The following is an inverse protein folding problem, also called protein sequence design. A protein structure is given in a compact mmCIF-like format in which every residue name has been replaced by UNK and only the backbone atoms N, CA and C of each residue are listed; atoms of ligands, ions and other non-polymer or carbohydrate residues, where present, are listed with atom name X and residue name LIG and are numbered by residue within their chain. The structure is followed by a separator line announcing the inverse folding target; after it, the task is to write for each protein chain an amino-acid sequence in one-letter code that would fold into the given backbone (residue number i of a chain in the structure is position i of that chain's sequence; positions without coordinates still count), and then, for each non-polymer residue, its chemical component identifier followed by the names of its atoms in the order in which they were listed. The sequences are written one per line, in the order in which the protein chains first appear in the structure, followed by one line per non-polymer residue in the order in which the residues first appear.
data_IF_055528093648
#
_entry.id   IF_055528093648
#
_cell.length_a   1.000
_cell.length_b   1.000
_cell.length_c   1.000
_cell.angle_alpha   90.00
_cell.angle_beta   90.00
_cell.angle_gamma   90.00
#
_symmetry.space_group_name_H-M   'P 1'
#
loop_
_entity.id
_entity.type
_entity.pdbx_description
1 polymer ?
#
# COMPACT_ATOMS: atom_id res chain seq x y z
N UNK A 1 -5.58 -19.30 4.91
CA UNK A 1 -4.83 -18.05 5.32
C UNK A 1 -4.69 -18.07 3.80
N UNK A 2 -4.75 -16.91 2.96
CA UNK A 2 -4.15 -17.08 1.58
C UNK A 2 -2.47 -16.81 1.75
N UNK A 3 -1.78 -17.35 0.66
CA UNK A 3 -0.01 -17.29 1.43
C UNK A 3 -0.23 -15.54 0.34
N UNK A 4 0.37 -15.20 1.26
CA UNK A 4 1.17 -13.82 0.86
C UNK A 4 2.57 -13.86 0.18
N UNK A 5 3.00 -13.31 -1.25
CA UNK A 5 4.51 -13.62 -1.82
C UNK A 5 4.80 -11.99 -1.66
N UNK A 6 6.39 -12.25 -1.67
CA UNK A 6 7.03 -10.82 -1.53
C UNK A 6 6.52 -10.05 -2.99
N UNK A 7 6.77 -8.78 -2.89
CA UNK A 7 6.51 -7.89 -3.89
C UNK A 7 7.58 -6.84 -3.56
N UNK A 8 8.61 -6.72 -4.91
CA UNK A 8 9.72 -5.97 -4.53
C UNK A 8 9.53 -4.63 -5.62
N UNK A 9 9.83 -3.49 -5.04
CA UNK A 9 9.38 -2.25 -6.20
C UNK A 9 10.75 -1.61 -5.72
N UNK A 10 11.02 -0.54 -6.65
CA UNK A 10 11.57 0.52 -6.65
C UNK A 10 11.24 1.78 -6.70
N UNK A 11 11.60 2.66 -5.28
CA UNK A 11 11.30 3.96 -4.65
C UNK A 11 12.16 4.69 -3.85
N UNK A 12 11.56 6.17 -4.61
CA UNK A 12 12.39 6.83 -4.12
C UNK A 12 12.72 6.59 -2.54
N UNK A 13 14.24 7.02 -1.73
CA UNK A 13 13.76 6.75 -0.41
C UNK A 13 13.25 7.73 0.51
N UNK A 14 12.85 8.94 0.49
CA UNK A 14 12.26 9.60 0.78
C UNK A 14 10.52 9.00 0.75
N UNK A 15 10.36 8.39 -0.33
CA UNK A 15 8.63 7.91 -0.09
C UNK A 15 9.04 6.68 0.49
N UNK A 16 10.10 5.76 0.76
CA UNK A 16 10.19 4.63 1.57
C UNK A 16 10.02 5.04 3.22
N UNK A 17 10.52 6.33 3.25
CA UNK A 17 10.99 6.71 4.73
C UNK A 17 9.18 7.04 5.42
N UNK A 18 8.51 8.03 4.35
CA UNK A 18 7.57 8.19 4.46
C UNK A 18 6.01 7.29 4.49
N UNK A 19 5.95 6.37 4.10
CA UNK A 19 5.30 5.11 4.08
C UNK A 19 5.42 4.20 5.28
N UNK A 20 6.78 4.34 5.65
CA UNK A 20 7.01 3.23 6.79
C UNK A 20 6.63 4.13 7.96
N UNK A 21 6.61 5.68 8.54
CA UNK A 21 5.99 6.34 9.49
C UNK A 21 4.73 6.22 9.40
N UNK A 22 3.84 6.19 8.00
CA UNK A 22 2.44 6.35 8.04
C UNK A 22 2.49 4.73 8.42
N UNK A 23 2.85 3.17 8.22
CA UNK A 23 2.17 2.35 8.51
C UNK A 23 2.39 2.35 10.35
N UNK A 24 3.22 2.89 10.56
CA UNK A 24 3.50 3.16 12.19
C UNK A 24 2.22 3.96 12.91
N UNK A 25 2.14 4.98 12.03
CA UNK A 25 0.82 5.98 12.57
C UNK A 25 -0.53 5.21 12.42
N UNK A 26 -0.67 4.29 11.41
CA UNK A 26 -1.49 3.42 11.80
C UNK A 26 -1.88 2.51 12.32
N UNK A 27 -0.91 2.02 13.18
CA UNK A 27 -0.43 0.92 14.37
C UNK A 27 -0.81 -0.62 13.51
N UNK A 28 -0.18 -0.42 12.16
CA UNK A 28 -0.35 -1.93 10.92
C UNK A 28 0.86 -1.72 10.63
N UNK A 29 1.35 -2.86 10.15
CA UNK A 29 2.79 -3.76 9.94
C UNK A 29 2.38 -2.85 7.89
N UNK A 30 3.90 -2.88 8.19
CA UNK A 30 4.31 -2.28 6.41
C UNK A 30 3.52 -3.39 5.33
N UNK A 31 3.48 -4.16 5.11
CA UNK A 31 2.95 -5.27 4.20
C UNK A 31 0.58 -5.06 4.14
N UNK A 32 0.51 -5.02 5.49
CA UNK A 32 -1.06 -4.61 6.07
C UNK A 32 -1.34 -3.13 5.05
N UNK A 33 -0.88 -2.46 5.59
CA UNK A 33 -0.67 -0.54 5.12
C UNK A 33 -0.56 -0.47 3.74
N UNK A 34 0.56 -1.09 2.78
CA UNK A 34 0.50 -1.24 2.00
C UNK A 34 -0.60 -1.88 1.06
N UNK A 35 -0.53 -2.88 1.84
CA UNK A 35 -1.74 -3.69 0.95
C UNK A 35 -3.38 -3.40 0.87
N UNK A 36 -3.99 -2.62 1.83
CA UNK A 36 -4.77 -1.62 2.11
C UNK A 36 -5.07 -0.42 1.34
N UNK A 37 -3.72 0.47 1.12
CA UNK A 37 -3.74 1.45 0.65
C UNK A 37 -3.54 1.07 -0.95
N UNK A 38 -3.21 0.21 -1.89
CA UNK A 38 -3.10 -0.63 -2.85
C UNK A 38 -4.28 -0.53 -3.54
N UNK A 39 -5.22 -1.45 -2.43
CA UNK A 39 -6.53 -1.71 -2.46
C UNK A 39 -7.59 -0.60 -2.71
N UNK A 40 -7.14 0.49 -2.33
CA UNK A 40 -8.08 1.65 -1.72
C UNK A 40 -7.38 2.57 -3.39
N UNK A 41 -6.57 2.62 -3.55
CA UNK A 41 -6.29 3.21 -5.00
C UNK A 41 -6.66 2.53 -6.21
N UNK A 42 -6.88 1.05 -6.44
CA UNK A 42 -7.27 0.13 -7.42
C UNK A 42 -9.19 0.51 -7.35
N UNK A 43 -9.54 0.34 -6.25
CA UNK A 43 -11.00 0.82 -6.14
C UNK A 43 -11.33 2.07 -6.95
N UNK A 44 -10.58 3.21 -6.10
CA UNK A 44 -10.73 4.72 -6.56
C UNK A 44 -10.65 4.39 -7.96
N UNK A 45 -9.77 4.01 -8.38
CA UNK A 45 -9.49 3.95 -10.51
C UNK A 45 -10.72 3.20 -10.65
N UNK A 46 -10.72 2.30 -10.50
CA UNK A 46 -12.01 1.28 -10.68
C UNK A 46 -13.17 1.85 -11.43
N UNK A 47 -13.68 2.73 -9.97
CA UNK A 47 -14.82 3.29 -10.16
C UNK A 47 -14.90 4.51 -11.29
N UNK A 48 -13.54 5.37 -11.06
CA UNK A 48 -13.34 6.66 -11.78
C UNK A 48 -13.02 6.10 -13.49
N UNK A 49 -13.23 5.00 -13.82
CA UNK A 49 -13.65 3.94 -14.95
C UNK A 49 -14.79 3.77 -15.73
N UNK A 50 -15.60 3.38 -14.68
CA UNK A 50 -16.75 2.89 -15.07
C UNK A 50 -17.79 4.58 -14.85
N UNK A 51 -17.74 5.27 -14.40
CA UNK A 51 -18.58 6.91 -14.71
C UNK A 51 -17.72 7.47 -15.80
#
# INVERSE_FOLDING_TARGET
MVEKRQFNVYLPPDLIKRVKHASVDADESLSSFVERVLEEYLLRTSEERER
#
